data_IF_070482790446
#
_entry.id   IF_070482790446
#
_cell.length_a   1.000
_cell.length_b   1.000
_cell.length_c   1.000
_cell.angle_alpha   90.00
_cell.angle_beta   90.00
_cell.angle_gamma   90.00
#
_symmetry.space_group_name_H-M   'P 1'
#
loop_
_entity.id
_entity.type
_entity.pdbx_description
1 polymer ?
#
# COMPACT_ATOMS: atom_id res chain seq x y z
N UNK A 1 -18.73 -16.71 4.03
CA UNK A 1 -18.71 -16.02 2.98
C UNK A 1 -19.17 -15.64 1.97
N UNK A 2 -19.76 -14.44 1.20
CA UNK A 2 -20.73 -14.03 0.73
C UNK A 2 -20.73 -14.47 -0.64
N UNK A 3 -19.54 -14.99 -1.15
CA UNK A 3 -18.91 -15.51 -2.93
C UNK A 3 -18.45 -16.74 -2.52
N UNK A 4 -18.86 -17.79 -3.27
CA UNK A 4 -18.37 -19.19 -3.67
C UNK A 4 -17.15 -19.09 -3.96
N UNK A 5 -16.05 -20.19 -3.79
CA UNK A 5 -14.64 -20.29 -4.86
C UNK A 5 -14.78 -19.63 -5.96
N UNK A 6 -15.84 -20.37 -6.60
CA UNK A 6 -16.48 -20.81 -7.88
C UNK A 6 -16.43 -19.39 -8.65
N UNK A 7 -17.52 -18.62 -7.30
CA UNK A 7 -17.89 -17.37 -7.99
C UNK A 7 -16.56 -15.98 -7.91
N UNK A 8 -15.69 -15.96 -7.09
CA UNK A 8 -14.93 -15.89 -7.00
C UNK A 8 -13.42 -15.52 -8.13
N UNK A 9 -13.35 -16.94 -8.15
CA UNK A 9 -12.33 -16.97 -9.33
C UNK A 9 -13.19 -16.56 -11.12
N UNK A 10 -14.82 -16.46 -11.13
CA UNK A 10 -15.03 -15.85 -11.91
C UNK A 10 -14.50 -14.38 -12.17
N UNK A 11 -15.47 -13.68 -11.00
CA UNK A 11 -15.42 -12.70 -10.76
C UNK A 11 -13.72 -12.20 -11.31
N UNK A 12 -12.30 -12.67 -10.61
CA UNK A 12 -11.13 -12.49 -10.93
C UNK A 12 -10.80 -12.32 -12.83
N UNK A 13 -11.54 -13.58 -12.93
CA UNK A 13 -11.44 -13.49 -14.56
C UNK A 13 -11.78 -12.41 -15.22
N UNK A 14 -13.03 -12.35 -14.75
CA UNK A 14 -13.68 -10.82 -15.23
C UNK A 14 -12.91 -9.89 -15.05
N UNK A 15 -12.23 -9.40 -13.87
CA UNK A 15 -11.01 -8.41 -13.37
C UNK A 15 -9.58 -8.32 -14.78
N UNK A 16 -9.29 -9.68 -14.53
CA UNK A 16 -7.96 -9.67 -15.19
C UNK A 16 -8.14 -9.17 -16.79
N UNK A 17 -9.76 -9.80 -17.52
CA UNK A 17 -9.92 -9.59 -18.69
C UNK A 17 -10.16 -7.89 -18.83
N UNK A 18 -10.59 -7.24 -17.85
CA UNK A 18 -10.69 -5.55 -17.82
C UNK A 18 -9.63 -4.84 -17.58
N UNK A 19 -8.53 -5.63 -16.80
CA UNK A 19 -7.03 -4.91 -17.17
C UNK A 19 -6.58 -5.23 -18.32
N UNK A 20 -6.60 -6.36 -18.82
CA UNK A 20 -5.67 -6.21 -20.09
C UNK A 20 -6.63 -5.59 -21.35
N UNK A 21 -7.46 -4.91 -21.26
CA UNK A 21 -7.69 -4.20 -21.96
C UNK A 21 -7.06 -2.89 -22.69
N UNK A 22 -6.08 -2.56 -21.87
CA UNK A 22 -5.51 -1.38 -22.03
C UNK A 22 -3.90 -2.14 -21.50
N UNK A 23 -2.66 -0.83 -22.07
CA UNK A 23 -1.55 -0.94 -22.17
C UNK A 23 -0.69 -2.19 -21.44
N UNK A 24 0.08 -2.55 -22.02
CA UNK A 24 1.00 -3.53 -21.19
C UNK A 24 1.92 -3.07 -19.82
N UNK A 25 2.04 -2.17 -19.78
CA UNK A 25 2.91 -1.24 -19.00
C UNK A 25 2.38 -0.67 -17.62
N UNK A 26 0.78 -0.50 -17.56
CA UNK A 26 -0.61 -0.20 -16.35
C UNK A 26 -0.89 -1.76 -15.44
N UNK A 27 -0.50 -2.44 -15.88
CA UNK A 27 -1.06 -3.64 -15.29
C UNK A 27 -0.57 -4.18 -13.80
N UNK A 28 0.35 -3.72 -13.52
CA UNK A 28 0.21 -3.53 -12.12
C UNK A 28 -0.34 -3.18 -11.32
N UNK A 29 -0.67 -1.56 -11.46
CA UNK A 29 -1.39 -0.89 -10.36
C UNK A 29 -2.90 -1.36 -10.43
N UNK A 30 -3.41 -1.74 -11.72
CA UNK A 30 -4.94 -2.45 -11.94
C UNK A 30 -4.72 -3.94 -11.34
N UNK A 31 -3.72 -5.02 -11.30
CA UNK A 31 -3.54 -5.86 -10.60
C UNK A 31 -3.88 -5.99 -9.02
N UNK A 32 -3.10 -4.89 -8.76
CA UNK A 32 -3.37 -4.26 -7.12
C UNK A 32 -4.58 -4.49 -6.64
N UNK A 33 -5.47 -3.15 -7.34
CA UNK A 33 -6.81 -2.97 -7.05
C UNK A 33 -7.46 -4.43 -7.00
N UNK A 34 -7.17 -5.27 -8.34
CA UNK A 34 -7.79 -6.63 -8.36
C UNK A 34 -7.92 -7.26 -6.87
N UNK A 35 -6.53 -7.43 -6.80
CA UNK A 35 -6.21 -8.28 -5.75
C UNK A 35 -6.77 -7.63 -4.18
N UNK A 36 -6.70 -6.40 -4.09
CA UNK A 36 -7.11 -5.76 -2.80
C UNK A 36 -8.90 -5.68 -2.74
N UNK A 37 -9.61 -5.92 -4.31
CA UNK A 37 -11.01 -5.61 -4.21
C UNK A 37 -11.65 -7.45 -4.21
N UNK A 38 -11.01 -8.42 -4.36
CA UNK A 38 -11.04 -10.04 -3.79
C UNK A 38 -11.01 -9.97 -2.68
N UNK A 39 -9.67 -9.37 -1.39
CA UNK A 39 -9.57 -9.15 -0.59
C UNK A 39 -11.06 -8.84 0.27
N UNK A 40 -11.59 -7.59 -0.32
CA UNK A 40 -12.74 -6.89 0.09
C UNK A 40 -14.34 -7.74 -0.04
N UNK A 41 -14.29 -8.60 -0.65
CA UNK A 41 -15.46 -9.82 -0.87
C UNK A 41 -14.78 -10.69 -0.05
N UNK A 42 -13.90 -10.79 1.27
CA UNK A 42 -14.07 -12.07 1.95
C UNK A 42 -12.77 -12.73 1.25
N UNK A 43 -12.19 -12.66 0.22
CA UNK A 43 -11.06 -13.88 0.13
C UNK A 43 -10.09 -13.72 0.91
N UNK A 44 -9.43 -14.44 0.97
CA UNK A 44 -7.79 -14.65 1.64
C UNK A 44 -6.69 -14.83 0.78
N UNK A 45 -6.44 -14.05 0.12
CA UNK A 45 -5.67 -13.38 -1.37
C UNK A 45 -4.25 -13.40 -0.86
N UNK A 46 -3.74 -13.58 0.22
CA UNK A 46 -2.21 -14.33 0.86
C UNK A 46 -2.10 -15.40 0.82
N UNK A 47 -2.79 -16.69 0.91
CA UNK A 47 -3.16 -17.80 1.24
C UNK A 47 -3.39 -18.89 0.18
N UNK A 48 -4.58 -18.30 -0.39
CA UNK A 48 -5.29 -18.72 -1.28
C UNK A 48 -5.30 -18.27 -2.83
N UNK A 49 -4.46 -17.19 -2.84
CA UNK A 49 -4.42 -16.41 -4.16
C UNK A 49 -4.08 -17.76 -5.67
N UNK A 50 -3.54 -18.47 -5.28
CA UNK A 50 -2.68 -19.61 -5.95
C UNK A 50 -3.82 -20.21 -6.85
N UNK A 51 -4.26 -20.80 -5.64
CA UNK A 51 -5.74 -21.76 -5.86
C UNK A 51 -6.13 -21.15 -6.63
N UNK A 52 -7.08 -19.84 -6.23
CA UNK A 52 -7.77 -19.04 -7.06
C UNK A 52 -7.43 -18.93 -8.84
N UNK A 53 -5.99 -18.59 -8.72
CA UNK A 53 -6.06 -18.49 -10.29
C UNK A 53 -5.80 -19.69 -10.89
N UNK A 54 -5.40 -20.93 -10.28
CA UNK A 54 -5.58 -22.26 -11.07
C UNK A 54 -7.04 -22.08 -11.28
N UNK A 55 -7.85 -21.95 -10.84
CA UNK A 55 -9.12 -22.34 -10.90
C UNK A 55 -10.08 -21.29 -12.34
N UNK A 56 -9.48 -19.66 -12.34
CA UNK A 56 -9.83 -18.90 -13.04
C UNK A 56 -9.21 -19.18 -14.87
N UNK A 57 -7.92 -20.39 -14.71
CA UNK A 57 -7.45 -21.20 -15.97
C UNK A 57 -8.96 -21.91 -16.59
N UNK A 58 -9.87 -22.70 -15.85
CA UNK A 58 -10.42 -23.52 -16.69
C UNK A 58 -11.95 -22.46 -17.01
N UNK A 59 -12.11 -21.18 -16.70
CA UNK A 59 -13.49 -20.12 -17.15
C UNK A 59 -12.55 -19.30 -18.31
N UNK A 60 -13.33 -19.43 -19.23
CA UNK A 60 -13.67 -18.52 -20.94
C UNK A 60 -14.17 -17.22 -19.80
N UNK A 61 -14.36 -16.52 -20.75
CA UNK A 61 -14.74 -15.11 -20.12
C UNK A 61 -16.22 -15.42 -20.05
N UNK A 62 -16.56 -16.27 -21.33
CA UNK A 62 -18.32 -16.12 -21.37
C UNK A 62 -18.89 -16.96 -19.95
N UNK A 63 -17.92 -17.98 -19.91
CA UNK A 63 -18.33 -19.41 -18.59
C UNK A 63 -18.19 -18.15 -17.28
N UNK A 64 -17.15 -17.24 -17.29
CA UNK A 64 -17.35 -16.14 -15.84
C UNK A 64 -18.98 -15.23 -16.22
N UNK A 65 -19.00 -14.85 -16.95
CA UNK A 65 -20.35 -13.60 -16.92
C UNK A 65 -21.60 -14.66 -17.24
N UNK A 66 -21.72 -15.82 -17.58
CA UNK A 66 -22.23 -16.62 -17.59
C UNK A 66 -22.87 -16.53 -16.28
N UNK A 67 -21.80 -17.22 -15.08
CA UNK A 67 -22.40 -17.46 -13.84
C UNK A 67 -22.28 -16.51 -13.19
N UNK A 68 -21.80 -14.71 -13.34
CA UNK A 68 -22.22 -13.72 -12.60
C UNK A 68 -23.51 -13.33 -12.85
N UNK A 69 -23.91 -13.68 -14.17
CA UNK A 69 -25.46 -13.35 -14.47
C UNK A 69 -26.44 -14.29 -13.64
N UNK A 70 -25.95 -15.14 -13.23
CA UNK A 70 -26.96 -16.07 -12.30
C UNK A 70 -26.84 -16.19 -10.76
N UNK A 71 -25.65 -14.66 -10.32
CA UNK A 71 -25.93 -14.54 -8.79
C UNK A 71 -27.02 -13.78 -8.74
N UNK A 72 -27.29 -13.42 -7.30
CA UNK A 72 -28.46 -12.27 -6.80
C UNK A 72 -27.72 -11.04 -7.02
N UNK A 73 -29.27 -10.16 -7.51
CA UNK A 73 -29.29 -8.54 -7.56
C UNK A 73 -27.81 -7.78 -6.75
N UNK A 74 -27.86 -7.98 -6.20
CA UNK A 74 -27.35 -7.32 -4.51
C UNK A 74 -25.32 -8.02 -5.06
N UNK A 75 -25.40 -8.86 -5.34
CA UNK A 75 -23.85 -9.78 -5.47
C UNK A 75 -23.83 -8.73 -6.83
N UNK A 76 -24.28 -9.16 -8.38
CA UNK A 76 -24.20 -8.71 -9.59
C UNK A 76 -23.93 -6.91 -9.07
N UNK A 77 -24.74 -6.22 -8.61
CA UNK A 77 -24.31 -4.70 -8.17
C UNK A 77 -23.01 -4.54 -7.50
N UNK A 78 -22.51 -5.57 -6.46
CA UNK A 78 -21.48 -5.53 -5.80
C UNK A 78 -20.23 -5.62 -7.18
N UNK A 79 -20.14 -6.61 -7.96
CA UNK A 79 -19.56 -6.79 -9.29
C UNK A 79 -19.17 -5.46 -10.41
N UNK A 80 -20.63 -4.96 -10.25
CA UNK A 80 -20.43 -3.41 -10.80
C UNK A 80 -19.74 -2.83 -10.70
N UNK A 81 -19.63 -2.31 -9.28
CA UNK A 81 -18.55 -2.03 -8.57
C UNK A 81 -17.34 -2.17 -8.47
N UNK A 82 -17.18 -3.31 -8.58
CA UNK A 82 -15.60 -3.85 -8.85
C UNK A 82 -15.18 -3.48 -9.77
N UNK A 83 -15.68 -3.91 -10.98
CA UNK A 83 -15.27 -3.68 -12.10
C UNK A 83 -15.53 -1.88 -12.35
N UNK A 84 -15.79 -1.45 -12.07
CA UNK A 84 -15.88 0.19 -12.25
C UNK A 84 -14.58 0.58 -11.41
N UNK A 85 -14.44 -0.25 -10.01
CA UNK A 85 -13.14 0.45 -9.75
C UNK A 85 -12.13 -0.16 -10.15
N UNK A 86 -11.93 -1.12 -11.14
CA UNK A 86 -10.88 -1.47 -12.07
C UNK A 86 -10.41 -0.60 -12.86
N UNK A 87 -11.74 -0.08 -13.50
CA UNK A 87 -11.83 0.85 -14.65
C UNK A 87 -10.58 2.36 -14.47
N UNK A 88 -11.16 2.55 -13.15
CA UNK A 88 -10.64 4.23 -12.86
C UNK A 88 -9.42 4.08 -11.86
N UNK A 89 -8.71 2.73 -11.87
CA UNK A 89 -7.67 2.49 -11.38
C UNK A 89 -6.68 3.47 -11.50
N UNK A 90 -6.41 3.93 -12.74
CA UNK A 90 -5.73 4.69 -13.21
C UNK A 90 -5.93 6.16 -13.36
N UNK A 91 -6.82 6.23 -13.12
CA UNK A 91 -7.86 7.96 -13.32
C UNK A 91 -8.34 8.59 -14.89
N UNK A 92 -8.01 7.44 -15.73
CA UNK A 92 -8.60 8.04 -17.13
C UNK A 92 -9.42 6.28 -18.04
N UNK A 93 -10.31 7.34 -18.34
CA UNK A 93 -11.49 5.92 -18.66
C UNK A 93 -10.63 6.09 -20.54
N UNK A 94 -9.83 4.79 -21.08
CA UNK A 94 -9.99 4.45 -22.08
C UNK A 94 -11.05 4.00 -23.50
N UNK A 95 -10.74 4.08 -24.14
CA UNK A 95 -11.61 3.95 -25.45
C UNK A 95 -12.60 1.80 -24.98
N UNK A 96 -11.36 1.55 -24.79
CA UNK A 96 -12.02 -0.26 -24.80
C UNK A 96 -12.71 -0.21 -23.69
N UNK A 97 -12.04 0.43 -22.47
CA UNK A 97 -12.74 0.23 -21.25
C UNK A 97 -14.13 0.79 -21.18
N UNK A 98 -14.33 2.08 -21.93
CA UNK A 98 -15.65 3.37 -21.77
C UNK A 98 -16.86 2.05 -22.71
N UNK A 99 -16.16 1.77 -24.02
CA UNK A 99 -17.20 0.35 -24.49
C UNK A 99 -17.26 -0.95 -23.89
N UNK A 100 -16.25 -1.33 -23.11
CA UNK A 100 -17.12 -2.65 -21.90
C UNK A 100 -17.92 -2.09 -21.13
N UNK A 101 -18.15 -0.56 -20.42
CA UNK A 101 -18.72 -0.20 -19.49
C UNK A 101 -20.01 -0.13 -20.14
N UNK A 102 -20.22 0.44 -21.12
CA UNK A 102 -21.84 0.38 -21.69
C UNK A 102 -22.16 -0.41 -21.98
N UNK A 103 -21.94 -1.52 -22.32
CA UNK A 103 -22.39 -2.79 -22.32
C UNK A 103 -22.95 -4.00 -20.67
N UNK A 104 -21.78 -3.81 -19.92
CA UNK A 104 -21.23 -4.32 -19.25
C UNK A 104 -22.77 -4.57 -17.86
N UNK A 105 -23.60 -3.35 -17.62
CA UNK A 105 -24.68 -3.21 -16.89
C UNK A 105 -26.12 -3.93 -17.44
N UNK A 106 -25.80 -3.69 -19.15
CA UNK A 106 -26.91 -4.25 -19.23
C UNK A 106 -26.79 -5.45 -19.88
N UNK A 107 -25.61 -6.59 -19.90
CA UNK A 107 -25.69 -7.78 -19.67
C UNK A 107 -25.96 -8.40 -18.36
N UNK A 108 -25.60 -7.97 -17.06
CA UNK A 108 -26.22 -7.67 -15.77
C UNK A 108 -27.83 -7.90 -15.56
N UNK A 109 -28.80 -7.20 -16.58
CA UNK A 109 -29.59 -6.88 -16.61
C UNK A 109 -30.27 -5.32 -15.83
N UNK A 110 -29.34 -4.31 -15.30
CA UNK A 110 -29.16 -3.15 -14.86
C UNK A 110 -29.46 -2.38 -15.91
N UNK A 111 -30.12 -2.46 -16.95
CA UNK A 111 -29.92 -1.21 -18.64
C UNK A 111 -28.71 -0.21 -18.44
N UNK A 112 -28.85 0.64 -18.82
CA UNK A 112 -27.76 1.85 -18.96
C UNK A 112 -27.41 2.39 -17.26
N UNK A 113 -26.12 2.11 -16.92
CA UNK A 113 -25.63 2.51 -15.59
C UNK A 113 -24.39 3.16 -15.90
N UNK A 114 -24.05 4.81 -15.80
CA UNK A 114 -22.80 5.10 -15.93
C UNK A 114 -22.33 4.89 -14.98
N UNK A 115 -20.76 4.73 -15.29
CA UNK A 115 -19.80 4.51 -13.88
C UNK A 115 -20.24 5.61 -13.13
N UNK A 116 -20.41 6.57 -13.18
CA UNK A 116 -20.38 7.53 -11.85
C UNK A 116 -21.48 7.44 -11.06
N UNK A 117 -22.72 6.34 -11.96
CA UNK A 117 -23.84 5.71 -10.83
C UNK A 117 -23.34 4.28 -10.01
N UNK A 118 -22.50 3.78 -11.08
CA UNK A 118 -21.76 2.57 -10.45
C UNK A 118 -20.88 2.78 -9.04
N UNK A 119 -20.25 3.75 -9.30
CA UNK A 119 -19.13 4.13 -8.22
C UNK A 119 -19.55 4.97 -7.41
N UNK A 120 -20.77 5.53 -7.19
CA UNK A 120 -21.76 6.13 -6.53
C UNK A 120 -21.92 4.75 -5.44
N UNK A 121 -22.57 3.88 -6.02
CA UNK A 121 -23.19 2.57 -5.52
C UNK A 121 -22.44 2.33 -5.00
N UNK A 122 -21.41 2.09 -5.47
CA UNK A 122 -19.82 1.48 -4.82
C UNK A 122 -19.53 2.12 -3.77
N UNK A 123 -19.40 3.64 -3.51
CA UNK A 123 -19.03 4.70 -2.76
C UNK A 123 -20.41 4.81 -1.71
N UNK A 124 -21.33 4.44 -1.65
CA UNK A 124 -22.26 4.37 -1.27
C UNK A 124 -22.47 3.46 -0.30
N UNK A 125 -22.29 1.81 -0.83
CA UNK A 125 -22.38 1.02 0.19
C UNK A 125 -20.87 0.65 0.65
N UNK A 126 -19.88 1.25 0.36
CA UNK A 126 -18.71 1.48 1.23
C UNK A 126 -18.63 2.98 2.08
N UNK A 127 -19.14 4.08 1.88
CA UNK A 127 -19.34 4.69 2.79
C UNK A 127 -20.60 4.54 3.83
N UNK A 128 -21.27 3.55 3.96
CA UNK A 128 -22.00 2.68 4.50
C UNK A 128 -21.36 2.18 5.76
N UNK A 129 -20.09 1.45 5.59
CA UNK A 129 -18.92 1.22 6.30
C UNK A 129 -18.31 1.34 7.16
N UNK A 130 -18.20 3.32 6.72
CA UNK A 130 -17.30 3.77 7.76
C UNK A 130 -18.01 3.85 9.53
N UNK A 131 -16.95 3.01 10.12
CA UNK A 131 -17.59 2.69 11.72
C UNK A 131 -16.55 3.65 12.38
N UNK A 132 -17.28 4.52 13.55
CA UNK A 132 -16.77 4.75 14.77
C UNK A 132 -16.56 3.69 15.90
N UNK A 133 -15.85 2.72 15.82
CA UNK A 133 -15.83 1.90 17.24
C UNK A 133 -15.28 2.46 18.49
N UNK A 134 -15.73 2.44 19.37
CA UNK A 134 -14.80 3.17 20.49
C UNK A 134 -14.26 1.94 21.76
N UNK A 135 -13.54 1.86 21.69
CA UNK A 135 -12.22 0.95 22.75
C UNK A 135 -12.74 0.86 24.37
N UNK A 136 -13.53 -0.18 24.40
CA UNK A 136 -13.02 -0.04 26.59
C UNK A 136 -12.35 0.67 27.49
N UNK A 137 -10.99 0.69 26.32
CA UNK A 137 -9.76 1.35 27.38
C UNK A 137 -9.60 3.04 26.85
N UNK A 138 -10.95 3.53 26.28
CA UNK A 138 -10.83 5.05 25.48
C UNK A 138 -9.87 5.68 24.27
N UNK A 139 -9.68 4.62 23.55
CA UNK A 139 -9.35 4.57 22.05
C UNK A 139 -10.04 4.55 21.37
N UNK A 140 -10.60 4.85 19.78
CA UNK A 140 -11.41 4.72 18.82
C UNK A 140 -10.55 4.36 17.61
N UNK A 141 -11.43 3.57 16.93
CA UNK A 141 -11.21 3.45 15.45
C UNK A 141 -11.95 3.74 14.54
N UNK A 142 -11.93 4.79 13.54
CA UNK A 142 -12.25 5.59 12.91
C UNK A 142 -12.09 5.22 11.41
N UNK A 143 -13.35 4.25 10.40
CA UNK A 143 -12.67 3.78 9.20
C UNK A 143 -13.63 2.58 8.49
N UNK A 144 -13.37 2.15 7.74
CA UNK A 144 -14.02 1.15 6.82
C UNK A 144 -13.76 0.06 7.74
N UNK A 145 -14.99 -0.73 7.79
CA UNK A 145 -15.27 -1.93 8.31
C UNK A 145 -15.99 -2.98 7.46
N UNK A 146 -15.08 -4.41 8.12
CA UNK A 146 -15.84 -5.55 7.05
C UNK A 146 -15.75 -6.44 7.54
N UNK A 147 -16.97 -7.48 7.78
CA UNK A 147 -16.76 -8.81 8.69
C UNK A 147 -16.30 -8.47 10.10
N UNK A 148 -16.58 -6.98 10.37
CA UNK A 148 -16.25 -6.85 11.77
C UNK A 148 -14.77 -6.61 12.22
N UNK A 149 -14.07 -6.54 11.16
CA UNK A 149 -12.50 -6.62 10.96
C UNK A 149 -12.55 -4.93 10.49
N UNK A 150 -11.49 -4.14 10.84
CA UNK A 150 -10.97 -3.04 10.15
C UNK A 150 -10.38 -3.64 8.82
N UNK A 151 -10.77 -3.01 7.99
CA UNK A 151 -10.54 -3.30 6.01
C UNK A 151 -10.67 -1.76 5.57
N UNK A 152 -9.40 -1.28 4.81
CA UNK A 152 -9.83 -0.51 3.19
C UNK A 152 -9.52 1.13 4.88
N UNK A 153 -9.63 2.22 4.18
CA UNK A 153 -9.17 3.51 4.94
C UNK A 153 -9.46 3.60 6.31
N UNK A 154 -8.76 4.24 7.06
CA UNK A 154 -9.02 4.14 8.37
C UNK A 154 -8.06 4.73 8.92
N UNK A 155 -8.10 4.83 11.02
CA UNK A 155 -7.49 5.62 11.60
C UNK A 155 -8.15 4.87 12.81
N UNK A 156 -6.60 4.78 13.37
CA UNK A 156 -6.96 4.34 15.39
C UNK A 156 -5.97 5.09 15.95
N UNK A 157 -7.20 5.76 16.96
CA UNK A 157 -6.67 6.42 18.17
C UNK A 157 -6.38 5.63 19.13
N UNK A 158 -5.52 5.30 19.88
CA UNK A 158 -5.27 4.27 21.60
C UNK A 158 -5.60 5.69 22.28
N UNK A 159 -5.71 4.87 23.48
CA UNK A 159 -5.85 5.78 24.74
C UNK A 159 -4.50 5.71 25.33
N UNK A 160 -3.44 5.41 24.85
CA UNK A 160 -2.35 6.38 25.09
C UNK A 160 -1.31 7.36 24.40
N UNK A 161 -2.33 7.82 23.35
CA UNK A 161 -2.10 8.90 22.66
C UNK A 161 -1.45 8.62 21.23
N UNK A 162 -1.37 7.28 20.84
CA UNK A 162 -0.61 6.71 19.62
C UNK A 162 -1.83 7.10 18.62
N UNK A 163 -1.31 7.29 17.28
CA UNK A 163 -2.06 7.42 16.01
C UNK A 163 -1.82 6.31 15.25
N UNK A 164 -2.23 5.47 14.50
CA UNK A 164 -2.53 4.80 12.83
C UNK A 164 -3.29 5.20 12.14
N UNK A 165 -2.58 5.23 11.05
CA UNK A 165 -4.03 5.80 9.69
C UNK A 165 -3.27 5.77 8.46
N UNK A 166 -4.13 5.10 7.43
CA UNK A 166 -3.72 4.41 6.17
C UNK A 166 -4.47 3.34 6.24
N UNK A 167 -4.60 2.35 5.23
CA UNK A 167 -4.64 1.16 4.86
C UNK A 167 -4.53 0.14 5.74
N UNK A 168 -5.81 -0.61 5.55
CA UNK A 168 -5.74 -1.83 6.96
C UNK A 168 -6.73 -2.71 5.75
N UNK A 169 -5.84 -3.76 6.59
CA UNK A 169 -6.27 -5.64 6.06
C UNK A 169 -6.33 -6.31 7.36
N UNK A 170 -7.91 -6.94 7.49
CA UNK A 170 -7.81 -7.39 8.61
C UNK A 170 -7.68 -6.89 10.17
N UNK A 171 -7.76 -6.09 10.03
CA UNK A 171 -7.38 -5.20 11.27
C UNK A 171 -6.06 -4.43 11.51
N UNK A 172 -5.05 -4.85 10.47
CA UNK A 172 -3.52 -4.56 10.59
C UNK A 172 -3.47 -3.70 9.40
N UNK A 173 -1.98 -2.84 9.71
CA UNK A 173 -2.21 -1.71 8.11
C UNK A 173 -1.27 -2.30 7.57
N UNK A 174 -1.89 -2.40 6.34
CA UNK A 174 -0.66 -2.75 5.23
C UNK A 174 -0.61 -1.85 3.98
N UNK A 175 -0.01 -1.83 3.17
CA UNK A 175 0.58 -0.78 2.21
C UNK A 175 0.97 0.35 2.88
N UNK A 176 0.65 1.42 2.19
CA UNK A 176 1.24 3.09 2.36
C UNK A 176 0.11 3.87 3.37
N UNK A 177 1.04 3.85 4.98
CA UNK A 177 0.28 4.71 6.48
C UNK A 177 0.99 5.55 6.99
N UNK A 178 0.63 5.43 8.28
CA UNK A 178 1.56 6.55 9.41
C UNK A 178 0.84 5.95 10.57
N UNK A 179 2.46 6.00 11.36
CA UNK A 179 2.11 6.09 12.87
C UNK A 179 2.54 7.37 13.60
N UNK A 180 2.39 7.55 14.51
CA UNK A 180 2.37 9.14 15.16
C UNK A 180 2.07 8.53 16.57
N UNK A 181 3.51 8.66 17.29
CA UNK A 181 3.23 8.53 18.62
C UNK A 181 3.32 9.87 19.58
N UNK A 182 2.77 9.69 21.00
CA UNK A 182 2.79 10.65 21.81
C UNK A 182 3.75 11.24 21.88
N UNK A 183 4.88 11.03 21.81
CA UNK A 183 6.35 11.99 21.72
C UNK A 183 6.45 12.79 20.87
N UNK A 184 5.34 12.96 19.66
CA UNK A 184 5.68 13.73 18.98
C UNK A 184 6.57 13.03 17.17
N UNK A 185 6.86 11.84 17.89
CA UNK A 185 7.75 11.29 16.82
C UNK A 185 6.34 10.43 15.57
N UNK A 186 6.94 10.23 14.12
CA UNK A 186 6.04 10.00 13.56
C UNK A 186 6.61 9.19 12.15
N UNK A 187 6.12 8.14 11.88
CA UNK A 187 6.68 6.77 10.84
C UNK A 187 5.91 7.42 9.50
N UNK A 188 6.33 7.36 8.36
CA UNK A 188 5.21 7.64 6.93
C UNK A 188 6.21 6.92 6.27
N UNK A 189 5.63 5.69 5.44
CA UNK A 189 6.05 4.76 4.79
C UNK A 189 5.23 3.62 4.43
N UNK A 190 5.38 2.25 4.10
CA UNK A 190 4.92 1.44 3.60
C UNK A 190 4.80 0.45 4.88
N UNK A 191 3.68 -0.50 5.20
CA UNK A 191 3.37 -1.39 6.13
C UNK A 191 2.99 -2.73 5.48
N UNK A 192 3.80 -3.56 6.34
CA UNK A 192 2.62 -5.07 6.26
C UNK A 192 2.98 -5.83 7.38
N UNK A 193 1.85 -6.40 7.76
CA UNK A 193 1.18 -7.20 8.78
C UNK A 193 1.11 -5.99 10.26
N UNK A 194 0.93 -4.99 9.95
CA UNK A 194 1.00 -3.79 11.01
C UNK A 194 2.69 -3.39 11.19
N UNK A 195 3.62 -3.60 10.89
CA UNK A 195 4.93 -3.54 10.79
C UNK A 195 5.51 -2.61 9.67
N UNK A 196 6.47 -1.62 10.22
CA UNK A 196 7.33 -0.87 8.98
C UNK A 196 7.96 -1.95 8.74
N UNK A 197 7.81 -1.56 6.58
CA UNK A 197 8.69 -2.76 5.81
C UNK A 197 9.08 -1.70 4.77
N UNK A 198 9.28 -2.32 3.37
CA UNK A 198 9.55 -1.34 2.29
C UNK A 198 9.79 0.14 2.39
N UNK A 199 10.07 0.90 1.87
CA UNK A 199 10.26 2.37 2.30
C UNK A 199 9.76 3.16 2.82
N UNK A 200 10.75 4.10 3.95
CA UNK A 200 9.20 5.07 4.61
C UNK A 200 10.11 5.96 5.40
N UNK A 201 9.66 7.01 5.65
CA UNK A 201 10.49 8.15 6.69
C UNK A 201 9.84 7.76 8.19
N UNK A 202 11.16 8.60 9.10
CA UNK A 202 10.74 8.47 10.27
C UNK A 202 11.47 10.26 10.97
N UNK A 203 10.39 10.69 10.97
CA UNK A 203 10.62 11.94 12.14
C UNK A 203 10.84 12.02 13.17
N UNK A 204 11.72 12.41 13.74
CA UNK A 204 11.86 12.76 15.28
C UNK A 204 11.36 13.76 15.87
N UNK A 205 11.16 13.65 16.84
CA UNK A 205 10.48 15.09 18.00
C UNK A 205 11.70 16.15 17.68
N UNK A 206 12.88 15.58 18.04
CA UNK A 206 13.81 16.79 17.98
C UNK A 206 14.38 17.79 16.21
N UNK A 207 13.37 16.97 15.21
CA UNK A 207 13.46 17.49 14.24
C UNK A 207 14.72 16.57 13.04
N UNK A 208 14.99 15.72 13.97
CA UNK A 208 16.29 14.59 12.91
C UNK A 208 15.04 14.31 12.21
N UNK A 209 15.31 13.28 10.72
CA UNK A 209 14.79 12.58 10.08
C UNK A 209 15.52 11.72 9.57
N UNK A 210 15.09 10.49 9.32
CA UNK A 210 15.50 8.75 8.62
C UNK A 210 14.89 8.72 7.65
N UNK A 211 15.11 8.73 6.21
CA UNK A 211 14.45 8.23 5.18
C UNK A 211 15.38 7.14 4.52
N UNK A 212 14.66 5.86 4.28
CA UNK A 212 15.23 4.73 4.08
C UNK A 212 14.05 3.61 4.06
N UNK A 213 15.15 2.20 3.97
CA UNK A 213 14.22 0.84 4.11
C UNK A 213 14.05 0.77 5.21
N UNK A 214 13.06 0.13 5.71
CA UNK A 214 12.82 -0.91 6.36
C UNK A 214 12.38 -2.41 6.57
N UNK A 215 12.38 -2.95 7.55
CA UNK A 215 11.97 -4.56 7.67
C UNK A 215 12.02 -4.88 9.30
N UNK A 216 10.35 -5.43 9.22
CA UNK A 216 9.90 -6.18 10.67
C UNK A 216 10.36 -4.90 11.12
N UNK A 217 9.64 -3.46 11.27
CA UNK A 217 10.28 -2.51 12.41
C UNK A 217 11.40 -2.33 12.55
N UNK A 218 12.34 -2.59 11.82
CA UNK A 218 13.66 -2.44 11.53
C UNK A 218 14.20 -1.25 10.86
N UNK A 219 15.46 -0.48 10.71
CA UNK A 219 15.88 -0.16 9.74
C UNK A 219 16.88 -1.06 8.94
N UNK A 220 16.85 -1.53 7.95
CA UNK A 220 17.47 -2.22 7.06
C UNK A 220 17.99 -1.73 5.56
N UNK A 221 19.22 -2.36 5.46
CA UNK A 221 19.90 -1.56 3.93
C UNK A 221 20.24 -0.47 3.94
N UNK A 222 19.80 0.48 2.81
CA UNK A 222 20.27 2.22 2.66
C UNK A 222 19.45 3.05 3.41
N UNK A 223 19.81 4.07 3.80
CA UNK A 223 18.89 4.81 4.41
C UNK A 223 19.78 6.63 4.33
N UNK A 224 19.03 7.21 4.85
CA UNK A 224 19.99 8.91 4.77
C UNK A 224 18.79 9.14 5.88
N UNK A 225 20.46 9.86 6.91
CA UNK A 225 19.35 10.24 8.14
C UNK A 225 19.87 11.84 8.11
N UNK A 226 18.87 12.46 8.42
CA UNK A 226 19.16 14.46 8.52
C UNK A 226 19.47 14.70 9.83
N UNK A 227 20.27 15.25 10.39
CA UNK A 227 20.53 15.88 11.87
C UNK A 227 19.62 16.89 12.03
N UNK A 228 19.81 17.33 13.15
CA UNK A 228 18.68 18.75 13.64
C UNK A 228 19.98 19.62 13.09
N UNK A 229 21.53 19.45 13.78
CA UNK A 229 22.25 20.43 13.28
C UNK A 229 22.45 20.79 11.80
N UNK A 230 21.65 19.92 10.95
CA UNK A 230 21.81 20.32 9.31
C UNK A 230 22.96 19.35 8.92
N UNK A 231 23.54 18.48 9.21
CA UNK A 231 24.52 17.45 8.86
C UNK A 231 23.41 16.17 8.22
N UNK A 232 24.14 15.19 7.45
CA UNK A 232 23.58 14.60 6.70
C UNK A 232 24.36 12.88 6.57
N UNK A 233 23.76 12.32 6.97
CA UNK A 233 24.83 10.66 6.58
C UNK A 233 23.43 9.69 5.62
N UNK A 234 24.49 9.27 4.82
CA UNK A 234 24.39 8.05 4.04
C UNK A 234 25.20 6.73 4.52
N UNK A 235 23.83 6.17 5.31
CA UNK A 235 24.25 4.86 6.04
C UNK A 235 23.69 3.29 5.36
N UNK A 236 24.19 2.31 5.93
CA UNK A 236 23.65 1.20 5.88
C UNK A 236 23.50 0.22 7.07
N UNK A 237 22.41 -0.28 7.08
CA UNK A 237 21.65 -0.60 8.57
C UNK A 237 21.56 -1.88 8.36
N UNK A 238 21.37 -2.63 9.51
CA UNK A 238 21.30 -3.96 9.79
C UNK A 238 20.68 -4.36 11.25
N UNK A 239 18.90 -4.69 11.25
CA UNK A 239 18.26 -4.69 12.31
C UNK A 239 18.54 -3.53 13.18
N UNK A 240 18.30 -2.22 12.87
CA UNK A 240 18.76 -0.73 13.22
C UNK A 240 19.70 -0.43 13.71
N UNK A 241 20.81 -1.47 13.19
CA UNK A 241 22.11 -1.01 13.86
C UNK A 241 22.98 -0.40 12.55
N UNK A 242 23.71 0.49 12.37
CA UNK A 242 24.88 0.83 11.38
C UNK A 242 25.73 -0.54 10.98
N UNK A 243 25.66 -0.77 9.64
CA UNK A 243 26.22 -2.06 9.31
C UNK A 243 27.15 -1.88 8.07
N UNK A 244 28.13 -1.52 7.47
CA UNK A 244 28.81 -1.15 6.44
C UNK A 244 29.30 -0.10 6.71
N UNK A 245 29.18 0.47 4.96
CA UNK A 245 29.86 2.18 4.97
C UNK A 245 28.62 2.78 5.99
N UNK A 246 29.03 4.18 5.92
CA UNK A 246 28.53 5.31 6.38
C UNK A 246 29.41 6.52 6.30
N UNK A 247 28.91 7.71 5.29
CA UNK A 247 29.29 8.75 5.28
C UNK A 247 28.38 9.83 5.76
N UNK A 248 28.93 10.45 7.21
CA UNK A 248 28.47 11.69 7.31
C UNK A 248 29.01 13.20 6.89
N UNK A 249 28.07 14.18 6.58
CA UNK A 249 28.58 15.82 5.95
C UNK A 249 28.10 16.41 6.98
N UNK A 250 28.36 17.43 7.07
CA UNK A 250 28.72 18.84 7.93
C UNK A 250 29.05 19.59 7.30
N UNK A 251 28.38 20.99 6.87
CA UNK A 251 29.21 22.14 6.22
C UNK A 251 30.51 21.49 4.91
N UNK A 252 31.42 21.46 5.45
CA UNK A 252 32.80 21.28 4.93
C UNK A 252 33.77 20.63 5.44
N UNK A 253 32.77 19.51 6.18
CA UNK A 253 33.68 18.72 6.81
C UNK A 253 32.84 16.78 6.21
N UNK A 254 33.37 15.93 6.02
CA UNK A 254 32.96 14.94 5.92
C UNK A 254 33.50 13.89 6.82
N UNK A 255 33.20 12.46 7.44
CA UNK A 255 33.44 11.64 7.85
C UNK A 255 33.24 10.22 6.98
N UNK A 256 33.85 9.60 6.79
CA UNK A 256 33.76 7.77 5.91
C UNK A 256 34.12 6.91 7.06
N UNK A 257 33.13 6.03 7.71
CA UNK A 257 33.33 5.12 8.76
C UNK A 257 32.88 3.68 8.14
N UNK A 258 33.53 2.85 8.40
CA UNK A 258 33.31 1.80 8.35
C UNK A 258 32.63 0.88 9.39
N UNK A 259 31.32 0.53 9.59
CA UNK A 259 30.51 0.19 10.55
C UNK A 259 30.58 -1.89 11.09
N UNK A 260 30.42 -2.01 11.57
CA UNK A 260 29.94 -3.45 12.65
C UNK A 260 29.38 -3.47 13.59
N UNK A 261 28.06 -3.81 13.26
CA UNK A 261 27.29 -4.51 14.32
C UNK A 261 26.61 -3.15 15.18
N UNK A 262 26.79 -1.81 14.50
CA UNK A 262 26.56 -0.55 15.20
C UNK A 262 28.06 -0.14 16.01
N UNK A 263 29.04 -0.47 15.78
CA UNK A 263 30.66 -0.03 16.45
C UNK A 263 31.44 0.77 14.75
N UNK A 264 31.69 1.78 14.75
CA UNK A 264 32.92 2.40 13.83
C UNK A 264 34.66 1.51 14.01
N UNK A 265 34.50 0.64 13.40
CA UNK A 265 35.95 -0.51 12.93
C UNK A 265 36.49 0.74 12.49
N UNK A 266 36.49 1.37 11.91
CA UNK A 266 37.39 2.39 10.56
C UNK A 266 36.68 3.78 10.69
N UNK A 267 37.87 4.69 10.67
CA UNK A 267 37.41 6.22 10.49
C UNK A 267 38.18 6.77 9.97
N UNK A 268 37.61 7.42 8.33
CA UNK A 268 38.82 8.64 7.84
C UNK A 268 37.71 9.68 8.04
N UNK A 269 38.78 11.13 8.31
CA UNK A 269 37.93 12.61 8.39
C UNK A 269 38.29 13.55 7.13
N UNK A 270 37.72 14.04 6.63
CA UNK A 270 38.58 15.03 5.72
C UNK A 270 37.69 16.28 6.17
N UNK A 271 37.99 17.60 5.89
CA UNK A 271 37.98 18.89 5.95
C UNK A 271 38.53 20.21 4.77
N UNK A 272 37.67 21.24 4.94
CA UNK A 272 38.27 21.82 4.12
C UNK A 272 37.40 21.87 2.56
N UNK A 273 36.65 20.92 2.02
CA UNK A 273 36.03 20.39 0.78
C UNK A 273 34.77 21.08 0.55
N UNK A 274 34.54 21.55 -0.70
CA UNK A 274 33.00 21.86 -1.42
C UNK A 274 32.20 20.57 -1.37
N UNK A 275 31.35 19.88 -0.60
CA UNK A 275 30.23 19.25 -0.87
C UNK A 275 28.77 19.62 -1.37
N UNK A 276 28.96 21.34 -1.20
CA UNK A 276 27.81 21.29 -2.54
C UNK A 276 27.52 20.97 -4.01
N UNK A 277 28.77 20.58 -4.36
CA UNK A 277 29.40 19.95 -6.07
C UNK A 277 29.21 18.50 -5.57
N UNK A 278 28.39 17.33 -5.91
CA UNK A 278 28.67 15.84 -5.82
C UNK A 278 29.68 15.44 -6.39
N UNK A 279 30.28 15.98 -7.64
CA UNK A 279 31.32 15.32 -8.36
C UNK A 279 32.93 15.80 -8.03
N UNK A 280 32.46 16.63 -7.08
CA UNK A 280 33.78 17.06 -5.92
C UNK A 280 33.99 15.88 -5.02
N UNK A 281 33.09 14.88 -4.99
CA UNK A 281 33.49 13.99 -3.54
C UNK A 281 34.25 12.55 -4.10
N UNK A 282 35.24 12.06 -3.10
CA UNK A 282 36.34 11.27 -3.57
C UNK A 282 35.46 10.23 -3.99
N UNK A 283 36.24 9.06 -5.07
CA UNK A 283 35.95 8.38 -6.13
C UNK A 283 34.94 7.11 -4.94
N UNK A 284 35.56 6.82 -4.00
CA UNK A 284 34.85 6.14 -3.09
C UNK A 284 33.81 6.44 -2.16
N UNK A 285 33.14 7.28 -2.74
CA UNK A 285 31.76 8.09 -2.20
C UNK A 285 30.78 7.47 -2.86
N UNK A 286 31.24 7.37 -4.12
CA UNK A 286 30.60 6.89 -6.13
C UNK A 286 30.30 6.01 -6.04
N UNK A 287 31.03 4.81 -5.45
CA UNK A 287 30.84 3.86 -5.83
C UNK A 287 30.02 2.51 -4.96
#
# INVERSE_FOLDING_TARGET
MKFSKLQLAAILKLGMEVANLEDKEKTNEEFEVILQELSYLGFDVENDIESLLEETKQFSLNDALSLISNMSDEQQREICGYVGAIICADGALGPNEKSLWDKFPEWLGFGKMTLEEALEIYKGENNSHIQRINFKNGGYYEGEVRNGLYNGKGKIVFSNGDVKEGNFVNGQLNGQGSYTWPSGDKYVGEFKDGKFTGFGEYFYKNGSRYRGSWSNDQKSGFGVYFYEDGGVSFDEYANDRRHGKSIYINGNEAQVCQYSNGECISRVKYSGMDYSDLSTLPEFLSA
#
